data_IF_292417501089
#
_entry.id   IF_292417501089
#
_cell.length_a   1.000
_cell.length_b   1.000
_cell.length_c   1.000
_cell.angle_alpha   90.00
_cell.angle_beta   90.00
_cell.angle_gamma   90.00
#
_symmetry.space_group_name_H-M   'P 1'
#
loop_
_entity.id
_entity.type
_entity.pdbx_description
1 polymer ?
#
# COMPACT_ATOMS: atom_id res chain seq x y z
N UNK A 1 -22.25 -18.66 38.86
CA UNK A 1 -20.34 -19.12 38.77
C UNK A 1 -20.71 -19.92 37.77
N UNK A 2 -21.04 -20.07 36.30
CA UNK A 2 -21.16 -21.11 35.40
C UNK A 2 -20.12 -20.74 34.14
N UNK A 3 -20.46 -19.31 34.18
CA UNK A 3 -19.66 -18.88 32.93
C UNK A 3 -18.07 -18.26 33.05
N UNK A 4 -17.54 -18.76 34.18
CA UNK A 4 -16.27 -18.96 34.46
C UNK A 4 -15.48 -19.88 34.03
N UNK A 5 -16.17 -21.45 34.09
CA UNK A 5 -16.18 -22.54 33.89
C UNK A 5 -15.90 -22.86 32.73
N UNK A 6 -16.55 -22.56 31.91
CA UNK A 6 -16.67 -22.37 30.40
C UNK A 6 -15.47 -21.95 29.87
N UNK A 7 -15.10 -20.92 30.48
CA UNK A 7 -13.75 -20.15 29.67
C UNK A 7 -12.36 -20.72 30.45
N UNK A 8 -12.11 -21.75 31.38
CA UNK A 8 -11.31 -22.30 31.67
C UNK A 8 -11.02 -23.99 30.64
N UNK A 9 -12.16 -24.31 29.94
CA UNK A 9 -12.04 -25.47 28.65
C UNK A 9 -12.21 -24.82 27.78
N UNK A 10 -12.15 -23.50 27.65
CA UNK A 10 -11.51 -22.94 26.24
C UNK A 10 -10.28 -22.51 25.98
N UNK A 11 -9.11 -22.71 27.35
CA UNK A 11 -7.90 -22.13 27.17
C UNK A 11 -7.10 -23.73 27.08
N UNK A 12 -8.02 -24.80 27.50
CA UNK A 12 -7.31 -26.04 27.52
C UNK A 12 -7.28 -27.07 26.09
N UNK A 13 -8.17 -26.86 25.51
CA UNK A 13 -8.46 -27.02 23.98
C UNK A 13 -7.76 -26.20 22.64
N UNK A 14 -7.06 -25.42 23.07
CA UNK A 14 -6.04 -24.41 21.77
C UNK A 14 -5.32 -25.80 21.11
N UNK A 15 -5.56 -26.69 21.35
CA UNK A 15 -4.18 -27.89 21.01
C UNK A 15 -5.03 -28.64 19.93
N UNK A 16 -5.42 -28.29 18.55
CA UNK A 16 -6.00 -28.66 17.19
C UNK A 16 -5.34 -27.98 15.80
N UNK A 17 -4.45 -27.37 16.23
CA UNK A 17 -3.00 -26.51 15.54
C UNK A 17 -2.05 -27.49 15.75
N UNK A 18 -1.87 -28.69 15.79
CA UNK A 18 -0.41 -29.27 16.09
C UNK A 18 0.11 -28.56 14.48
N UNK A 19 1.33 -27.94 14.37
CA UNK A 19 2.11 -27.51 13.19
C UNK A 19 3.24 -26.11 13.26
N UNK A 20 3.32 -25.90 14.75
CA UNK A 20 4.26 -24.99 14.87
C UNK A 20 5.88 -25.73 15.81
N UNK A 21 6.63 -26.22 15.44
CA UNK A 21 7.97 -26.11 15.24
C UNK A 21 8.93 -25.21 15.34
N UNK A 22 9.23 -23.90 16.47
CA UNK A 22 10.40 -23.32 16.34
C UNK A 22 11.27 -24.43 16.98
N UNK A 23 12.27 -25.17 16.35
CA UNK A 23 13.68 -25.59 16.44
C UNK A 23 14.65 -24.22 16.75
N UNK A 24 15.39 -23.92 17.70
CA UNK A 24 16.35 -23.33 17.23
C UNK A 24 17.39 -24.44 17.24
N UNK A 25 18.15 -24.54 16.38
CA UNK A 25 19.34 -25.50 16.06
C UNK A 25 20.31 -23.99 15.14
N UNK A 26 21.62 -23.95 15.45
CA UNK A 26 22.95 -23.11 14.91
C UNK A 26 23.24 -24.16 14.18
N UNK A 27 23.53 -24.07 12.74
CA UNK A 27 24.00 -24.57 11.84
C UNK A 27 24.33 -23.94 10.48
N UNK A 28 26.13 -23.65 10.25
CA UNK A 28 26.52 -22.75 9.59
C UNK A 28 26.48 -22.60 7.84
N UNK A 29 26.11 -21.67 7.14
CA UNK A 29 26.18 -22.02 5.94
C UNK A 29 27.11 -21.57 4.95
N UNK A 30 28.05 -22.54 4.90
CA UNK A 30 28.68 -22.02 4.26
C UNK A 30 28.74 -22.28 2.67
N UNK A 31 28.63 -20.42 2.15
CA UNK A 31 28.95 -20.03 1.05
C UNK A 31 29.95 -20.72 -0.11
N UNK A 32 29.76 -22.07 -0.70
CA UNK A 32 30.74 -21.97 -1.81
C UNK A 32 30.36 -21.45 -3.27
N UNK A 33 30.90 -20.21 -3.53
CA UNK A 33 31.18 -19.23 -5.05
C UNK A 33 30.62 -20.43 -6.42
N UNK A 34 30.55 -19.96 -6.89
CA UNK A 34 31.09 -19.46 -8.04
C UNK A 34 30.49 -19.03 -9.68
N UNK A 35 30.53 -18.16 -10.11
CA UNK A 35 30.12 -17.18 -11.06
C UNK A 35 30.43 -18.54 -12.27
N UNK A 36 29.47 -18.41 -13.24
CA UNK A 36 30.08 -18.08 -14.50
C UNK A 36 29.36 -17.10 -15.52
N UNK A 37 29.61 -16.31 -15.87
CA UNK A 37 29.06 -14.89 -17.08
C UNK A 37 28.90 -15.80 -18.38
N UNK A 38 28.13 -15.28 -18.85
CA UNK A 38 27.73 -15.79 -20.53
C UNK A 38 27.24 -14.80 -21.32
N UNK A 39 27.64 -13.63 -22.15
CA UNK A 39 27.52 -12.54 -22.77
C UNK A 39 27.11 -12.74 -23.97
N UNK A 40 25.69 -12.18 -24.61
CA UNK A 40 25.70 -12.19 -26.34
C UNK A 40 24.81 -11.10 -26.03
N UNK A 41 24.76 -9.58 -26.66
CA UNK A 41 25.12 -9.15 -27.77
C UNK A 41 24.56 -9.29 -29.29
N UNK A 42 23.44 -9.13 -29.33
CA UNK A 42 21.82 -8.58 -30.15
C UNK A 42 21.57 -10.19 -30.64
N UNK A 43 20.27 -10.42 -30.99
CA UNK A 43 19.50 -10.26 -32.03
C UNK A 43 18.02 -11.31 -31.22
N UNK A 44 17.12 -10.60 -32.28
CA UNK A 44 15.46 -10.87 -31.97
C UNK A 44 15.78 -12.52 -32.37
N UNK A 45 14.35 -13.18 -31.53
CA UNK A 45 13.60 -14.54 -31.67
C UNK A 45 12.10 -13.92 -31.47
N UNK A 46 11.34 -14.22 -32.60
CA UNK A 46 9.92 -14.55 -32.82
C UNK A 46 9.42 -15.83 -32.12
N UNK A 47 7.64 -15.28 -31.14
CA UNK A 47 7.36 -16.08 -31.16
C UNK A 47 7.53 -17.56 -30.73
N UNK A 48 7.08 -17.62 -29.60
CA UNK A 48 7.14 -19.36 -28.75
C UNK A 48 6.10 -19.26 -28.22
N UNK A 49 4.68 -20.30 -28.62
CA UNK A 49 3.88 -20.58 -28.20
C UNK A 49 3.43 -20.78 -26.66
N UNK A 50 2.75 -19.97 -25.85
CA UNK A 50 2.83 -19.70 -24.37
C UNK A 50 1.65 -21.05 -23.64
N UNK A 51 2.12 -22.02 -23.30
CA UNK A 51 1.62 -23.35 -22.66
C UNK A 51 1.14 -22.41 -21.67
N UNK A 52 -0.25 -22.86 -21.32
CA UNK A 52 -1.21 -22.33 -20.11
C UNK A 52 -0.93 -23.33 -19.13
N UNK A 53 -0.20 -23.56 -18.06
CA UNK A 53 0.22 -23.87 -16.59
C UNK A 53 -1.27 -23.37 -15.99
N UNK A 54 -2.17 -24.28 -15.91
CA UNK A 54 -2.82 -23.96 -14.57
C UNK A 54 -2.39 -24.06 -13.44
N UNK A 55 -1.73 -23.18 -12.78
CA UNK A 55 -0.92 -22.62 -11.61
C UNK A 55 -1.97 -22.44 -10.30
N UNK A 56 -2.48 -24.02 -9.69
CA UNK A 56 -3.55 -23.35 -7.90
C UNK A 56 -2.04 -22.87 -7.40
N UNK A 57 -2.95 -21.35 -6.85
CA UNK A 57 -1.85 -20.57 -6.27
C UNK A 57 -1.94 -20.21 -5.18
N UNK A 58 -0.93 -20.72 -5.23
CA UNK A 58 -0.21 -20.54 -3.80
C UNK A 58 -0.01 -19.07 -3.54
N UNK A 59 -0.42 -17.86 -3.05
CA UNK A 59 0.17 -16.71 -2.59
C UNK A 59 1.13 -16.70 -1.76
N UNK A 60 1.93 -16.40 -2.40
CA UNK A 60 3.93 -16.53 -1.92
C UNK A 60 3.74 -14.91 -0.94
N UNK A 61 3.96 -15.25 -0.30
CA UNK A 61 4.00 -14.20 1.33
C UNK A 61 4.55 -13.07 0.61
N UNK A 62 5.86 -13.24 -0.01
CA UNK A 62 6.31 -12.07 -0.86
C UNK A 62 4.87 -11.31 -1.49
N UNK A 63 3.82 -11.47 -2.09
CA UNK A 63 2.59 -11.05 -3.01
C UNK A 63 2.14 -10.70 -1.83
N UNK A 64 1.90 -11.59 -0.98
CA UNK A 64 0.82 -10.48 0.18
C UNK A 64 1.57 -9.29 0.68
N UNK A 65 2.62 -9.23 1.17
CA UNK A 65 3.42 -8.22 1.54
C UNK A 65 3.33 -7.11 0.27
N UNK A 66 3.43 -6.99 -0.55
CA UNK A 66 3.37 -6.13 -1.38
C UNK A 66 2.14 -5.43 -1.74
N UNK A 67 0.89 -6.56 -1.91
CA UNK A 67 -0.32 -5.94 -1.73
C UNK A 67 -0.62 -5.37 -0.68
N UNK A 68 -0.28 -5.54 0.45
CA UNK A 68 -0.25 -4.40 1.67
C UNK A 68 0.46 -3.79 2.35
N UNK A 69 1.43 -3.31 1.23
CA UNK A 69 2.51 -2.01 1.57
C UNK A 69 2.40 -0.83 1.11
N UNK A 70 2.03 0.37 1.59
CA UNK A 70 1.28 1.54 1.28
C UNK A 70 2.04 1.91 0.16
N UNK A 71 3.44 2.09 0.27
CA UNK A 71 4.28 2.65 -0.48
C UNK A 71 4.51 1.82 -1.72
N UNK A 72 4.05 0.26 -1.76
CA UNK A 72 4.01 -0.05 -3.12
C UNK A 72 2.99 -0.22 -4.11
N UNK A 73 1.41 0.00 -3.25
CA UNK A 73 0.42 0.33 -4.03
C UNK A 73 -0.14 1.85 -4.38
N UNK A 74 1.10 2.74 -3.72
CA UNK A 74 1.14 4.20 -4.17
C UNK A 74 1.65 4.02 -5.26
N UNK A 75 3.12 3.45 -5.54
CA UNK A 75 3.71 3.36 -7.10
C UNK A 75 3.32 2.66 -7.92
N UNK A 76 2.73 1.43 -7.35
CA UNK A 76 2.30 0.44 -8.76
C UNK A 76 0.69 1.62 -9.32
N UNK A 77 0.24 2.43 -8.53
CA UNK A 77 -0.94 3.36 -9.11
C UNK A 77 -0.22 4.16 -10.09
N UNK A 78 0.93 4.56 -9.66
CA UNK A 78 1.52 5.84 -10.42
C UNK A 78 1.98 5.09 -11.75
N UNK A 79 2.75 4.03 -11.69
CA UNK A 79 3.34 3.22 -12.75
C UNK A 79 2.13 2.53 -14.09
N UNK A 80 0.87 1.97 -13.33
CA UNK A 80 -0.02 1.87 -14.05
C UNK A 80 -0.90 3.33 -14.66
N UNK A 81 -0.71 4.67 -14.49
CA UNK A 81 -1.21 5.88 -14.70
C UNK A 81 -0.12 6.23 -16.46
N UNK A 82 1.57 5.54 -16.07
CA UNK A 82 2.22 6.24 -16.94
C UNK A 82 2.92 7.17 -16.45
N UNK A 83 3.02 7.42 -15.34
CA UNK A 83 3.97 8.28 -15.25
C UNK A 83 5.23 8.29 -14.99
N UNK A 84 5.98 9.80 -16.13
CA UNK A 84 7.71 9.76 -16.10
C UNK A 84 8.03 8.92 -15.03
N UNK A 85 9.39 8.15 -14.89
CA UNK A 85 10.42 8.01 -13.92
C UNK A 85 10.77 8.94 -13.17
N UNK A 86 11.11 10.19 -13.60
CA UNK A 86 10.86 11.72 -12.53
C UNK A 86 10.05 11.87 -11.35
N UNK A 87 8.84 10.96 -11.84
CA UNK A 87 7.60 11.31 -11.31
C UNK A 87 7.58 10.21 -10.16
N UNK A 88 8.26 8.61 -10.85
CA UNK A 88 7.82 7.57 -9.86
C UNK A 88 9.21 7.62 -8.59
N UNK A 89 10.02 7.87 -8.51
CA UNK A 89 10.71 8.11 -7.60
C UNK A 89 10.29 9.26 -6.06
N UNK A 90 9.52 9.98 -6.53
CA UNK A 90 7.94 10.75 -5.72
C UNK A 90 7.29 9.74 -5.36
N UNK A 91 6.45 8.76 -6.05
CA UNK A 91 5.72 8.01 -5.44
C UNK A 91 5.44 6.95 -4.60
N UNK A 92 6.10 7.26 -3.43
CA UNK A 92 6.50 6.95 -2.00
C UNK A 92 5.99 7.52 -1.31
N UNK A 93 5.77 7.40 0.12
CA UNK A 93 5.09 8.29 1.23
C UNK A 93 6.14 8.71 1.98
N UNK A 94 7.20 8.70 1.85
CA UNK A 94 8.86 9.37 2.17
C UNK A 94 9.17 10.12 1.65
N UNK A 95 9.06 9.78 0.06
CA UNK A 95 9.73 10.85 -1.09
C UNK A 95 8.85 11.88 -1.66
N UNK A 96 7.53 11.57 -1.35
CA UNK A 96 6.23 12.46 -2.02
C UNK A 96 6.31 13.60 -0.59
N UNK A 97 6.72 14.74 -0.43
CA UNK A 97 7.11 15.81 0.45
C UNK A 97 6.68 17.33 -0.08
N UNK A 98 6.39 18.09 0.95
CA UNK A 98 5.91 19.50 0.39
C UNK A 98 7.06 20.11 -0.26
N UNK A 99 8.44 19.82 -0.37
CA UNK A 99 9.92 20.14 -0.29
C UNK A 99 9.87 19.78 -2.44
N UNK A 100 9.34 18.55 -2.45
CA UNK A 100 9.29 17.55 -3.69
C UNK A 100 8.30 18.12 -4.41
N UNK A 101 7.08 18.60 -3.92
CA UNK A 101 5.53 19.57 -4.63
C UNK A 101 6.03 20.47 -4.90
N UNK A 102 6.43 21.42 -4.27
CA UNK A 102 7.63 22.83 -3.89
C UNK A 102 8.34 22.92 -5.18
N UNK A 103 8.94 21.92 -5.72
CA UNK A 103 10.41 21.69 -6.52
C UNK A 103 9.85 21.32 -7.68
N UNK A 104 8.78 20.38 -8.07
CA UNK A 104 7.75 20.40 -9.41
C UNK A 104 7.22 21.72 -9.55
N UNK A 105 6.59 22.43 -8.58
CA UNK A 105 5.73 23.74 -8.83
C UNK A 105 6.63 25.40 -9.50
N UNK A 106 7.91 24.87 -9.06
CA UNK A 106 9.08 26.03 -9.50
C UNK A 106 9.93 25.56 -10.49
N UNK A 107 9.23 24.75 -11.19
CA UNK A 107 9.97 23.43 -12.62
C UNK A 107 11.44 23.51 -12.14
N UNK A 108 11.92 23.11 -10.87
CA UNK A 108 13.15 22.82 -10.79
C UNK A 108 13.15 21.04 -10.29
N UNK A 109 12.51 20.82 -10.53
CA UNK A 109 12.27 19.69 -10.82
C UNK A 109 12.05 18.97 -12.20
N UNK A 110 12.49 17.56 -12.66
CA UNK A 110 12.42 17.21 -13.92
C UNK A 110 10.75 16.14 -13.98
N UNK A 111 10.09 15.95 -12.41
CA UNK A 111 8.51 15.50 -12.72
C UNK A 111 8.09 17.05 -12.67
N UNK A 112 6.91 17.52 -14.06
CA UNK A 112 6.18 18.14 -14.37
C UNK A 112 5.12 18.51 -13.23
N UNK A 113 4.52 19.52 -13.03
CA UNK A 113 3.32 19.66 -11.83
C UNK A 113 1.98 19.19 -12.21
N UNK A 114 2.12 18.84 -13.75
CA UNK A 114 0.41 18.07 -14.14
C UNK A 114 0.44 16.71 -13.48
N UNK A 115 1.16 16.01 -13.32
CA UNK A 115 2.15 14.73 -12.45
C UNK A 115 1.31 14.66 -11.12
N UNK A 116 1.23 15.57 -10.51
CA UNK A 116 1.01 16.17 -8.77
C UNK A 116 -0.73 15.49 -8.89
N UNK A 117 -1.91 15.60 -9.86
CA UNK A 117 -3.05 15.12 -9.70
C UNK A 117 -2.93 13.55 -9.30
N UNK A 118 -2.33 13.17 -10.80
CA UNK A 118 -2.29 11.68 -10.76
C UNK A 118 -1.41 10.68 -9.41
N UNK A 119 -0.57 11.73 -8.89
CA UNK A 119 0.31 10.96 -7.89
C UNK A 119 -0.61 11.15 -6.79
N UNK A 120 -1.49 12.20 -6.13
CA UNK A 120 -2.17 12.84 -5.26
C UNK A 120 -3.18 11.97 -5.39
N UNK A 121 -3.82 11.50 -6.49
CA UNK A 121 -5.10 10.45 -6.84
C UNK A 121 -4.21 9.15 -6.13
N UNK A 122 -3.16 8.90 -6.74
CA UNK A 122 -2.65 7.50 -6.24
C UNK A 122 -2.27 7.44 -4.77
N UNK A 123 -1.62 7.84 -4.34
CA UNK A 123 -1.59 8.69 -2.70
C UNK A 123 -2.91 8.14 -1.85
N UNK A 124 -3.99 8.56 -2.31
CA UNK A 124 -5.25 8.81 -1.69
C UNK A 124 -6.48 7.52 -2.28
N UNK A 125 -5.51 6.64 -3.14
CA UNK A 125 -6.58 5.65 -3.78
C UNK A 125 -7.46 5.88 -4.18
N UNK A 126 -7.78 7.34 -4.44
CA UNK A 126 -8.99 7.54 -5.15
C UNK A 126 -10.13 7.58 -4.44
N UNK A 127 -9.92 8.26 -3.06
CA UNK A 127 -11.32 7.97 -2.00
C UNK A 127 -11.29 9.54 -1.73
N UNK A 128 -11.94 9.66 -0.68
CA UNK A 128 -12.59 10.90 0.36
C UNK A 128 -11.78 10.54 1.53
N UNK A 129 -10.57 11.41 1.78
CA UNK A 129 -10.53 11.88 3.44
C UNK A 129 -10.42 13.32 3.88
N UNK A 130 -11.72 13.98 3.52
CA UNK A 130 -12.21 14.83 4.18
C UNK A 130 -12.53 15.09 5.69
N UNK A 131 -12.98 13.51 6.11
CA UNK A 131 -13.39 13.99 7.10
C UNK A 131 -12.11 13.50 8.42
N UNK A 132 -10.55 13.02 7.71
CA UNK A 132 -9.81 12.76 8.72
C UNK A 132 -9.01 14.14 8.19
N UNK A 133 -8.89 14.98 7.03
CA UNK A 133 -7.98 16.15 6.74
C UNK A 133 -8.69 17.18 7.61
N UNK A 134 -10.33 17.07 7.78
CA UNK A 134 -10.57 18.25 9.10
C UNK A 134 -10.09 17.75 10.27
N UNK A 135 -10.06 16.37 11.21
CA UNK A 135 -9.84 16.61 12.20
C UNK A 135 -7.88 16.32 12.51
N UNK A 136 -7.23 16.69 11.43
CA UNK A 136 -5.86 16.82 11.37
C UNK A 136 -5.74 17.99 10.96
N UNK A 137 -6.18 19.39 11.03
CA UNK A 137 -6.19 20.60 10.13
C UNK A 137 -5.41 21.00 9.37
N UNK A 138 -6.23 20.49 8.28
CA UNK A 138 -5.98 20.27 6.82
C UNK A 138 -6.47 22.20 6.28
N UNK A 139 -7.64 22.17 6.95
CA UNK A 139 -8.78 23.62 6.81
C UNK A 139 -8.05 24.33 7.71
N UNK A 140 -7.13 24.64 8.23
CA UNK A 140 -6.49 25.37 9.30
C UNK A 140 -5.30 26.66 8.50
N UNK A 141 -5.23 26.60 7.22
CA UNK A 141 -4.78 27.08 6.52
C UNK A 141 -4.79 28.56 5.99
N UNK A 142 -3.99 29.55 5.62
CA UNK A 142 -4.44 30.85 5.09
C UNK A 142 -5.34 30.23 4.09
N UNK A 143 -5.23 29.13 3.22
CA UNK A 143 -6.50 29.06 2.06
C UNK A 143 -7.76 28.38 2.54
N UNK A 144 -7.67 28.14 3.84
CA UNK A 144 -8.85 27.60 4.74
C UNK A 144 -9.39 26.03 4.62
N UNK A 145 -10.80 26.18 3.96
CA UNK A 145 -11.73 24.89 3.44
C UNK A 145 -11.14 24.80 1.94
N UNK A 146 -11.01 25.42 1.20
CA UNK A 146 -10.07 24.96 0.02
C UNK A 146 -9.50 24.13 0.04
N UNK A 147 -8.21 23.61 0.76
CA UNK A 147 -7.51 22.30 1.19
C UNK A 147 -7.97 21.38 1.58
N UNK A 148 -9.46 20.95 1.60
CA UNK A 148 -10.13 20.22 1.75
C UNK A 148 -10.57 19.13 0.38
N UNK A 149 -10.14 20.11 -0.44
CA UNK A 149 -10.11 19.68 -2.03
C UNK A 149 -8.69 18.95 -2.52
N UNK A 150 -8.18 18.77 -1.87
CA UNK A 150 -7.12 17.87 -2.08
C UNK A 150 -7.07 16.49 -1.27
N UNK A 151 -7.94 16.42 -0.07
CA UNK A 151 -8.51 15.97 0.69
C UNK A 151 -9.41 14.09 -0.04
N UNK A 152 -10.13 15.37 -1.23
CA UNK A 152 -11.30 14.10 -1.91
C UNK A 152 -10.51 14.16 -2.97
N UNK A 153 -10.40 12.97 -3.41
CA UNK A 153 -9.72 12.64 -4.55
C UNK A 153 -10.19 11.37 -5.57
N UNK A 154 -11.58 11.21 -5.24
CA UNK A 154 -12.81 10.42 -6.36
C UNK A 154 -12.27 11.08 -7.67
N UNK A 155 -12.62 9.93 -8.66
CA UNK A 155 -12.15 10.25 -9.96
C UNK A 155 -13.06 11.60 -10.56
N UNK A 156 -14.30 12.27 -10.17
CA UNK A 156 -14.97 12.99 -10.34
C UNK A 156 -14.53 14.44 -9.98
N UNK A 157 -13.60 14.74 -9.07
CA UNK A 157 -12.96 16.05 -8.27
C UNK A 157 -11.88 16.14 -9.37
N UNK A 158 -11.87 16.49 -10.40
CA UNK A 158 -9.97 17.15 -11.14
C UNK A 158 -9.96 18.89 -10.65
N UNK A 159 -9.25 18.61 -9.70
CA UNK A 159 -8.68 20.13 -9.39
C UNK A 159 -7.44 20.74 -9.96
N UNK A 160 -8.23 21.72 -10.32
CA UNK A 160 -6.87 22.75 -11.18
C UNK A 160 -6.10 23.42 -9.91
N UNK A 161 -4.91 22.85 -10.09
CA UNK A 161 -3.54 23.92 -9.23
C UNK A 161 -3.35 24.86 -9.68
N UNK A 162 -4.21 26.04 -8.72
CA UNK A 162 -3.16 27.32 -9.34
C UNK A 162 -2.56 28.00 -8.05
N UNK A 163 -2.20 28.95 -8.09
CA UNK A 163 -1.23 29.48 -6.74
C UNK A 163 -2.06 29.89 -5.41
N UNK A 164 -3.15 29.90 -5.53
CA UNK A 164 -4.23 29.89 -4.26
C UNK A 164 -4.09 29.28 -3.56
N UNK A 165 -3.78 27.74 -3.62
CA UNK A 165 -3.66 26.42 -3.09
C UNK A 165 -2.26 26.28 -2.60
N UNK A 166 -1.05 27.01 -2.88
CA UNK A 166 0.44 26.62 -2.52
C UNK A 166 -0.16 26.97 -0.81
N UNK A 167 -0.56 27.60 0.10
CA UNK A 167 -0.49 27.32 1.71
C UNK A 167 -1.34 26.56 2.15
N UNK A 168 -1.58 25.29 1.07
CA UNK A 168 -2.40 24.12 1.47
C UNK A 168 -1.40 23.01 1.68
N UNK A 169 0.17 23.48 0.98
CA UNK A 169 1.30 22.64 1.42
C UNK A 169 1.72 22.56 2.79
N UNK A 170 1.37 23.43 3.46
CA UNK A 170 1.57 24.01 4.71
C UNK A 170 1.31 22.48 5.60
N UNK A 171 0.02 22.30 5.42
CA UNK A 171 -0.29 20.90 6.13
C UNK A 171 0.05 19.80 5.17
N UNK A 172 0.72 19.61 4.38
CA UNK A 172 1.09 18.41 3.21
C UNK A 172 0.76 16.93 3.56
N UNK A 173 2.08 17.41 4.91
CA UNK A 173 2.11 15.82 6.12
C UNK A 173 0.92 15.28 6.37
N UNK A 174 0.28 16.40 7.31
CA UNK A 174 -1.08 16.24 7.59
C UNK A 174 -1.99 15.35 6.67
N UNK A 175 -2.16 15.78 5.55
CA UNK A 175 -2.90 15.11 4.26
C UNK A 175 -2.63 13.83 4.05
N UNK A 176 -1.19 13.51 3.98
CA UNK A 176 -0.44 12.37 3.51
C UNK A 176 -0.56 11.42 4.55
N UNK A 177 -0.53 11.52 5.75
CA UNK A 177 -0.73 11.00 6.72
C UNK A 177 -2.15 10.14 6.87
N UNK A 178 -3.14 10.81 6.75
CA UNK A 178 -4.85 10.82 6.54
C UNK A 178 -4.58 9.14 5.34
N UNK A 179 -4.04 9.88 4.50
CA UNK A 179 -3.66 8.59 3.01
C UNK A 179 -3.23 7.19 3.49
N UNK A 180 -1.88 7.43 4.28
CA UNK A 180 -0.94 6.28 4.44
C UNK A 180 -1.98 5.03 5.28
N UNK A 181 -2.15 6.07 6.78
CA UNK A 181 -3.47 5.48 7.73
C UNK A 181 -4.76 4.35 6.96
N UNK A 182 -5.54 4.63 6.13
CA UNK A 182 -6.44 4.24 5.66
C UNK A 182 -6.18 2.87 5.35
N UNK A 183 -4.76 2.98 4.42
CA UNK A 183 -4.09 1.80 3.86
C UNK A 183 -3.87 0.97 4.84
N UNK A 184 -3.17 1.38 5.51
CA UNK A 184 -2.71 0.33 7.03
C UNK A 184 -4.20 -0.21 7.74
N UNK A 185 -4.96 0.30 7.81
CA UNK A 185 -5.92 0.33 8.38
C UNK A 185 -7.01 -1.04 7.64
N UNK A 186 -7.18 -0.31 6.36
CA UNK A 186 -7.69 -1.47 5.67
C UNK A 186 -7.14 -2.83 5.58
N UNK A 187 -5.80 -3.15 5.16
CA UNK A 187 -4.89 -3.92 5.26
C UNK A 187 -5.15 -4.84 6.71
N UNK A 188 -5.33 -4.20 7.80
CA UNK A 188 -5.02 -4.60 8.93
C UNK A 188 -6.69 -5.69 9.09
N UNK A 189 -7.90 -4.48 8.37
CA UNK A 189 -9.09 -4.86 8.78
C UNK A 189 -9.81 -6.37 7.77
N UNK A 190 -8.86 -6.26 6.74
CA UNK A 190 -8.89 -7.13 5.42
C UNK A 190 -8.45 -8.04 6.44
N UNK A 191 -7.59 -8.43 6.73
CA UNK A 191 -6.76 -9.74 7.30
C UNK A 191 -7.63 -10.28 8.68
N UNK A 192 -8.28 -9.24 9.51
CA UNK A 192 -9.27 -9.28 10.58
C UNK A 192 -10.39 -10.03 9.64
N UNK A 193 -10.89 -9.63 8.89
CA UNK A 193 -12.17 -9.92 8.02
C UNK A 193 -12.29 -11.06 6.89
N UNK A 194 -11.06 -11.68 7.18
CA UNK A 194 -11.01 -12.89 6.26
C UNK A 194 -10.93 -13.91 7.41
N UNK A 195 -9.77 -13.86 8.53
CA UNK A 195 -9.34 -14.52 9.73
C UNK A 195 -11.04 -14.81 10.29
N UNK A 196 -11.66 -13.82 10.80
CA UNK A 196 -13.02 -13.90 11.12
C UNK A 196 -14.15 -14.84 9.81
N UNK A 197 -14.16 -14.63 8.68
CA UNK A 197 -14.71 -15.49 7.75
C UNK A 197 -14.42 -17.02 7.89
N UNK A 198 -12.98 -17.23 7.80
CA UNK A 198 -12.17 -18.80 7.92
C UNK A 198 -12.98 -18.99 9.62
N UNK A 199 -13.19 -18.63 10.94
CA UNK A 199 -13.40 -18.75 12.11
C UNK A 199 -14.81 -19.20 12.29
N UNK A 200 -15.85 -18.35 11.39
CA UNK A 200 -17.25 -18.77 11.03
C UNK A 200 -17.54 -19.96 10.38
N UNK A 201 -17.05 -20.17 9.46
CA UNK A 201 -16.95 -21.42 8.40
C UNK A 201 -16.59 -22.56 9.41
N UNK A 202 -15.33 -22.32 9.93
CA UNK A 202 -14.94 -23.48 10.54
C UNK A 202 -16.17 -23.69 11.60
N UNK A 203 -16.47 -22.86 12.39
CA UNK A 203 -17.88 -23.32 13.66
C UNK A 203 -18.93 -23.98 12.81
N UNK A 204 -19.82 -23.65 11.49
CA UNK A 204 -20.17 -23.97 10.93
C UNK A 204 -20.15 -25.77 10.33
N UNK A 205 -18.94 -25.63 10.23
CA UNK A 205 -18.45 -27.77 9.81
C UNK A 205 -18.01 -28.18 10.93
N UNK A 206 -18.20 -27.76 12.34
CA UNK A 206 -18.30 -28.52 13.67
C UNK A 206 -19.63 -28.91 14.22
N UNK A 207 -20.93 -27.74 13.31
CA UNK A 207 -21.82 -28.44 13.40
C UNK A 207 -23.00 -29.35 12.73
N UNK A 208 -22.29 -29.93 12.03
CA UNK A 208 -22.70 -30.60 11.11
C UNK A 208 -22.29 -32.61 11.13
#
# INVERSE_FOLDING_TARGET
MIVRLVLISFLLNTVCCEGIFIGDESEEVKSKNRVNEERNIYGMRRGGYMKGDGDEHRVDNTTLFKLTNPNYIFRECCEQRGLPDACLNKCHFNTYTKDALQSMYFKTDACPLEAAADMQFCAAQGRDHTQCCIRNGVSTTLAGSKCLTFCDQRPDRITKLDYSYVPCYDRFENMKRCFYNEIKEINETNTVSVALSFMLKCTEMFTT
#
